data_IF_195690043506
#
_entry.id   IF_195690043506
#
_cell.length_a   1.000
_cell.length_b   1.000
_cell.length_c   1.000
_cell.angle_alpha   90.00
_cell.angle_beta   90.00
_cell.angle_gamma   90.00
#
_symmetry.space_group_name_H-M   'P 1'
#
loop_
_entity.id
_entity.type
_entity.pdbx_description
1 polymer ?
#
# COMPACT_ATOMS: atom_id res chain seq x y z
N UNK A 1 12.15 -70.63 -33.72
CA UNK A 1 11.37 -70.47 -34.58
C UNK A 1 10.37 -69.70 -34.01
N UNK A 2 10.45 -68.36 -33.62
CA UNK A 2 9.08 -67.97 -33.80
C UNK A 2 9.29 -66.32 -33.82
N UNK A 3 8.61 -65.61 -33.81
CA UNK A 3 8.99 -64.33 -34.71
C UNK A 3 8.23 -63.25 -33.54
N UNK A 4 8.90 -61.75 -34.04
CA UNK A 4 7.95 -60.52 -33.92
C UNK A 4 7.49 -59.72 -32.48
N UNK A 5 7.77 -58.57 -31.94
CA UNK A 5 7.39 -57.34 -32.85
C UNK A 5 8.66 -56.37 -32.10
N UNK A 6 8.47 -55.58 -32.88
CA UNK A 6 9.31 -53.66 -32.28
C UNK A 6 8.20 -53.15 -31.75
N UNK A 7 8.25 -52.41 -31.43
CA UNK A 7 7.44 -51.17 -30.90
C UNK A 7 7.95 -49.75 -30.82
N UNK A 8 7.93 -49.52 -31.71
CA UNK A 8 8.68 -47.85 -31.78
C UNK A 8 7.82 -46.66 -30.97
N UNK A 9 8.23 -45.92 -30.03
CA UNK A 9 7.36 -45.51 -28.75
C UNK A 9 7.69 -43.86 -29.95
N UNK A 10 6.63 -43.21 -30.51
CA UNK A 10 6.16 -42.04 -30.81
C UNK A 10 5.90 -41.28 -30.11
N UNK A 11 7.10 -40.44 -29.52
CA UNK A 11 6.55 -39.42 -28.14
C UNK A 11 6.04 -37.83 -28.87
N UNK A 12 5.03 -37.98 -29.05
CA UNK A 12 4.09 -37.02 -29.79
C UNK A 12 3.72 -35.80 -28.66
N UNK A 13 5.06 -34.63 -28.73
CA UNK A 13 5.18 -33.75 -27.56
C UNK A 13 3.88 -32.61 -28.24
N UNK A 14 3.15 -32.77 -27.81
CA UNK A 14 2.03 -31.55 -27.85
C UNK A 14 3.23 -30.17 -27.31
N UNK A 15 3.15 -29.04 -27.83
CA UNK A 15 3.75 -27.59 -27.01
C UNK A 15 2.40 -26.94 -26.08
N UNK A 16 2.69 -27.16 -24.79
CA UNK A 16 1.89 -26.78 -23.85
C UNK A 16 1.98 -25.06 -24.27
N UNK A 17 1.07 -24.52 -24.62
CA UNK A 17 0.99 -23.13 -24.94
C UNK A 17 0.12 -22.85 -23.67
N UNK A 18 1.19 -22.13 -23.14
CA UNK A 18 1.05 -21.37 -21.80
C UNK A 18 -0.19 -20.42 -22.00
N UNK A 19 -1.27 -20.36 -21.50
CA UNK A 19 -2.37 -19.02 -21.67
C UNK A 19 -1.63 -17.99 -20.64
N UNK A 20 -1.59 -17.25 -22.60
CA UNK A 20 -0.65 -15.61 -22.51
C UNK A 20 -1.96 -14.66 -20.99
N UNK A 21 -1.82 -14.58 -20.40
CA UNK A 21 -2.46 -14.44 -18.96
C UNK A 21 -3.39 -12.96 -19.64
N UNK A 22 -4.77 -13.30 -19.74
CA UNK A 22 -5.93 -13.04 -20.38
C UNK A 22 -5.89 -11.11 -19.79
N UNK A 23 -5.58 -10.23 -20.46
CA UNK A 23 -5.03 -8.91 -20.62
C UNK A 23 -6.96 -8.98 -20.36
N UNK A 24 -7.07 -8.71 -18.76
CA UNK A 24 -8.75 -7.82 -18.53
C UNK A 24 -8.96 -6.57 -18.88
N UNK A 25 -9.04 -6.60 -20.22
CA UNK A 25 -9.28 -4.88 -20.65
C UNK A 25 -10.61 -4.56 -20.28
N UNK A 26 -11.59 -5.23 -19.27
CA UNK A 26 -12.63 -5.55 -18.97
C UNK A 26 -12.53 -4.40 -17.24
N UNK A 27 -13.34 -3.32 -17.51
CA UNK A 27 -13.41 -2.48 -15.89
C UNK A 27 -13.97 -3.72 -14.92
N UNK A 28 -13.77 -4.10 -13.85
CA UNK A 28 -13.22 -4.84 -12.69
C UNK A 28 -14.56 -4.43 -12.45
N UNK A 29 -15.80 -5.31 -11.76
CA UNK A 29 -16.58 -4.68 -11.06
C UNK A 29 -17.29 -4.26 -9.39
N UNK A 30 -17.78 -3.17 -9.26
CA UNK A 30 -17.85 -2.60 -8.32
C UNK A 30 -18.24 -3.33 -6.70
N UNK A 31 -17.95 -3.09 -5.93
CA UNK A 31 -17.69 -3.68 -4.62
C UNK A 31 -19.13 -4.32 -4.11
N UNK A 32 -20.23 -4.11 -4.64
CA UNK A 32 -21.50 -4.45 -4.37
C UNK A 32 -21.93 -5.66 -5.71
N UNK A 33 -21.15 -5.49 -6.35
CA UNK A 33 -21.40 -6.92 -7.17
C UNK A 33 -20.39 -7.72 -7.73
N UNK A 34 -19.44 -7.92 -6.44
CA UNK A 34 -18.21 -9.17 -6.26
C UNK A 34 -19.09 -10.13 -5.59
N UNK A 35 -18.66 -11.56 -5.86
CA UNK A 35 -19.23 -12.33 -5.24
C UNK A 35 -18.19 -12.78 -4.08
N UNK A 36 -18.88 -13.74 -2.90
CA UNK A 36 -18.81 -13.77 -1.48
C UNK A 36 -17.52 -14.11 -1.70
N UNK A 37 -16.80 -15.17 -2.22
CA UNK A 37 -15.45 -15.68 -2.79
C UNK A 37 -14.63 -14.35 -2.69
N UNK A 38 -14.92 -13.96 -3.62
CA UNK A 38 -14.45 -12.53 -3.95
C UNK A 38 -14.17 -11.47 -3.09
N UNK A 39 -15.11 -11.12 -2.33
CA UNK A 39 -15.12 -10.38 -1.44
C UNK A 39 -13.87 -10.99 -0.16
N UNK A 40 -14.42 -12.28 -0.11
CA UNK A 40 -13.03 -12.78 0.97
C UNK A 40 -12.32 -12.95 0.51
N UNK A 41 -11.50 -13.11 -0.64
CA UNK A 41 -9.98 -12.98 -1.23
C UNK A 41 -9.58 -11.83 -1.00
N UNK A 42 -10.30 -10.54 -0.96
CA UNK A 42 -9.97 -9.29 -0.74
C UNK A 42 -10.07 -8.93 0.67
N UNK A 43 -10.44 -9.58 1.37
CA UNK A 43 -10.93 -9.40 2.78
C UNK A 43 -9.79 -9.83 3.89
N UNK A 44 -9.47 -10.84 3.24
CA UNK A 44 -8.22 -12.14 4.10
C UNK A 44 -7.50 -11.04 4.67
N UNK A 45 -6.23 -10.75 3.45
CA UNK A 45 -4.81 -9.88 4.22
C UNK A 45 -5.50 -9.03 5.10
N UNK A 46 -7.06 -8.53 5.27
CA UNK A 46 -7.07 -7.49 6.86
C UNK A 46 -7.77 -8.21 7.83
N UNK A 47 -8.49 -9.67 7.38
CA UNK A 47 -8.55 -10.17 8.73
C UNK A 47 -7.22 -10.72 9.35
N UNK A 48 -6.26 -11.62 8.67
CA UNK A 48 -5.60 -12.26 8.73
C UNK A 48 -4.28 -11.21 9.92
N UNK A 49 -4.26 -10.06 9.38
CA UNK A 49 -3.19 -9.05 10.14
C UNK A 49 -4.46 -8.80 11.53
N UNK A 50 -5.82 -8.42 11.12
CA UNK A 50 -6.13 -8.33 12.80
C UNK A 50 -6.23 -9.68 13.75
N UNK A 51 -6.46 -10.77 13.08
CA UNK A 51 -6.12 -12.10 14.13
C UNK A 51 -5.00 -11.89 14.55
N UNK A 52 -3.88 -11.87 13.80
CA UNK A 52 -2.36 -11.91 14.78
C UNK A 52 -2.21 -10.82 15.45
N UNK A 53 -2.73 -9.55 15.14
CA UNK A 53 -2.43 -8.33 15.88
C UNK A 53 -2.57 -8.59 17.62
N UNK A 54 -1.91 -8.18 18.08
CA UNK A 54 -1.94 -7.55 19.52
C UNK A 54 -3.43 -7.18 19.77
N UNK A 55 -3.99 -7.40 21.62
CA UNK A 55 -5.02 -6.73 21.60
C UNK A 55 -4.98 -4.81 21.75
N UNK A 56 -3.88 -4.39 21.88
CA UNK A 56 -3.79 -2.94 21.67
C UNK A 56 -4.00 -2.42 19.95
N UNK A 57 -3.07 -3.31 19.68
CA UNK A 57 -3.35 -3.06 17.39
C UNK A 57 -4.44 -3.31 17.20
N UNK A 58 -5.12 -4.02 17.85
CA UNK A 58 -6.86 -4.26 17.34
C UNK A 58 -7.46 -3.45 17.98
N UNK A 59 -7.32 -2.93 19.18
CA UNK A 59 -8.14 -1.43 19.36
C UNK A 59 -7.46 -0.39 18.80
N UNK A 60 -5.97 0.02 18.34
CA UNK A 60 -5.68 1.13 17.33
C UNK A 60 -6.23 0.99 16.04
N UNK A 61 -6.24 -0.28 15.37
CA UNK A 61 -7.08 -0.77 14.28
C UNK A 61 -8.88 -0.13 13.81
N UNK A 62 -9.50 -0.43 15.08
CA UNK A 62 -10.70 0.02 14.78
C UNK A 62 -11.01 1.44 15.42
N UNK A 63 -9.95 2.04 15.97
CA UNK A 63 -10.30 3.74 16.35
C UNK A 63 -10.09 4.31 15.18
N UNK A 64 -8.62 3.69 14.39
CA UNK A 64 -8.29 4.35 12.96
C UNK A 64 -9.64 3.98 12.07
N UNK A 65 -10.73 2.86 12.02
CA UNK A 65 -11.53 2.80 11.19
C UNK A 65 -12.92 3.49 11.15
N UNK A 66 -13.10 4.02 12.78
CA UNK A 66 -14.09 4.70 13.72
C UNK A 66 -13.80 6.29 12.96
N UNK A 67 -12.72 6.38 13.37
CA UNK A 67 -12.23 8.09 12.83
C UNK A 67 -12.59 8.27 11.01
N UNK A 68 -11.63 7.24 10.42
CA UNK A 68 -12.24 7.22 9.21
C UNK A 68 -13.45 7.42 8.66
N UNK A 69 -14.10 6.46 9.14
CA UNK A 69 -15.98 6.62 9.14
C UNK A 69 -16.28 8.06 9.35
N UNK A 70 -16.35 8.48 10.49
CA UNK A 70 -16.76 9.70 11.16
C UNK A 70 -16.41 11.01 10.20
N UNK A 71 -14.62 10.86 9.07
CA UNK A 71 -14.01 12.06 7.79
C UNK A 71 -15.59 12.33 7.53
N UNK A 72 -15.93 13.59 7.34
CA UNK A 72 -16.42 13.84 5.78
C UNK A 72 -16.14 13.64 4.56
N UNK A 73 -17.02 13.50 3.36
CA UNK A 73 -16.54 13.18 1.91
C UNK A 73 -15.73 13.67 1.42
N UNK A 74 -15.88 15.45 1.86
CA UNK A 74 -14.42 16.11 1.41
C UNK A 74 -13.08 15.64 2.39
N UNK A 75 -13.10 15.51 3.18
CA UNK A 75 -12.07 15.64 3.99
C UNK A 75 -11.19 13.79 3.46
N UNK A 76 -11.95 12.88 3.41
CA UNK A 76 -11.92 11.56 2.91
C UNK A 76 -11.27 11.70 1.43
N UNK A 77 -11.75 12.38 0.57
CA UNK A 77 -11.44 13.10 -0.75
C UNK A 77 -9.75 13.82 -0.65
N UNK A 78 -9.57 14.74 0.04
CA UNK A 78 -8.33 14.92 0.38
C UNK A 78 -7.39 14.29 1.06
N UNK A 79 -8.18 13.37 1.91
CA UNK A 79 -6.80 12.08 2.29
C UNK A 79 -6.85 11.20 1.17
N UNK A 80 -7.47 10.72 0.47
CA UNK A 80 -7.31 9.68 -1.21
C UNK A 80 -6.48 10.52 -1.80
N UNK A 81 -6.23 12.13 -1.97
CA UNK A 81 -5.39 13.04 -2.85
C UNK A 81 -4.18 13.01 -2.63
N UNK A 82 -4.42 13.03 -1.38
CA UNK A 82 -3.11 12.77 -0.23
C UNK A 82 -2.07 11.53 -0.45
N UNK A 83 -2.64 10.79 0.03
CA UNK A 83 -2.24 9.00 -0.29
C UNK A 83 -1.73 9.07 -1.53
N UNK A 84 -2.18 9.56 -2.63
CA UNK A 84 -1.84 8.76 -3.98
C UNK A 84 -0.95 9.52 -4.07
N UNK A 85 -0.44 10.86 -3.61
CA UNK A 85 0.61 11.98 -3.74
C UNK A 85 1.64 11.10 -3.05
N UNK A 86 1.59 10.33 -1.89
CA UNK A 86 2.69 9.48 -1.08
C UNK A 86 3.21 8.72 -1.88
N UNK A 87 1.99 7.50 -2.16
CA UNK A 87 2.80 6.56 -3.15
C UNK A 87 3.55 6.91 -4.20
N UNK A 88 3.50 7.83 -5.23
CA UNK A 88 4.23 8.70 -5.81
C UNK A 88 5.63 9.18 -5.47
N UNK A 89 6.07 9.20 -4.18
CA UNK A 89 6.91 9.75 -3.70
C UNK A 89 7.77 8.79 -3.90
N UNK A 90 9.24 9.26 -3.66
CA UNK A 90 10.44 8.72 -3.56
C UNK A 90 10.76 8.12 -1.92
N UNK A 91 11.20 6.78 -1.85
CA UNK A 91 11.95 6.22 -0.40
C UNK A 91 12.14 7.58 0.31
N UNK A 92 13.27 8.62 0.25
CA UNK A 92 13.50 9.76 0.41
C UNK A 92 12.44 10.83 0.72
N UNK A 93 11.76 11.07 -0.49
CA UNK A 93 10.79 12.12 -0.35
C UNK A 93 9.45 11.34 1.31
N UNK A 94 9.12 10.30 0.94
CA UNK A 94 8.76 9.82 2.37
C UNK A 94 9.36 9.88 3.98
N UNK A 95 10.68 9.49 3.59
CA UNK A 95 11.27 9.78 5.00
C UNK A 95 11.00 10.99 5.22
N UNK A 96 11.54 12.53 4.21
CA UNK A 96 11.48 13.61 4.65
C UNK A 96 9.75 13.62 5.44
N UNK A 97 8.44 13.42 4.62
CA UNK A 97 7.21 13.97 4.51
C UNK A 97 7.15 13.26 6.10
N UNK A 98 7.12 11.97 6.16
CA UNK A 98 7.33 11.18 7.61
C UNK A 98 7.80 11.99 8.85
N UNK A 99 9.39 12.49 8.88
CA UNK A 99 9.96 13.30 9.79
C UNK A 99 9.38 14.66 10.18
N UNK A 100 8.78 15.60 8.65
CA UNK A 100 8.08 16.89 8.92
C UNK A 100 6.91 16.76 9.71
N UNK A 101 6.20 15.92 9.68
CA UNK A 101 4.65 15.39 9.83
C UNK A 101 4.88 15.08 11.61
N UNK A 102 6.00 14.53 11.91
CA UNK A 102 5.97 13.84 13.27
C UNK A 102 6.39 15.07 13.98
N UNK A 103 7.31 15.95 13.11
CA UNK A 103 8.24 16.83 13.87
C UNK A 103 7.14 18.30 14.29
N UNK A 104 6.00 18.83 13.39
CA UNK A 104 4.95 19.69 12.99
C UNK A 104 3.72 19.30 13.63
N UNK A 105 3.07 17.97 13.68
CA UNK A 105 1.86 17.36 14.17
C UNK A 105 1.30 18.51 15.32
N UNK A 106 2.14 18.59 16.36
CA UNK A 106 1.65 19.07 17.82
C UNK A 106 2.48 20.20 18.00
N UNK A 107 2.60 21.10 16.74
CA UNK A 107 2.92 22.42 17.06
C UNK A 107 1.73 23.47 16.97
N UNK A 108 1.72 24.43 17.88
CA UNK A 108 0.71 25.79 17.38
C UNK A 108 0.61 25.93 15.67
N UNK A 109 -0.50 26.49 14.98
CA UNK A 109 -0.52 26.62 13.78
C UNK A 109 0.46 28.21 13.59
N UNK A 110 1.02 28.88 13.94
CA UNK A 110 1.95 30.17 14.23
C UNK A 110 3.24 29.44 13.68
N UNK A 111 3.77 28.63 14.81
CA UNK A 111 5.04 27.76 14.97
C UNK A 111 5.14 27.04 13.72
N UNK A 112 3.80 26.28 13.22
CA UNK A 112 3.67 25.21 12.32
C UNK A 112 4.32 26.07 10.90
N UNK A 113 3.62 27.50 10.95
CA UNK A 113 3.54 28.11 9.78
C UNK A 113 5.27 28.63 9.18
N UNK A 114 5.70 29.60 10.49
CA UNK A 114 7.29 29.43 10.76
C UNK A 114 8.26 28.25 10.23
N UNK A 115 7.97 27.10 11.17
CA UNK A 115 8.68 25.90 10.33
C UNK A 115 8.44 25.67 8.89
N UNK A 116 7.57 25.74 8.43
CA UNK A 116 7.45 25.78 6.74
C UNK A 116 8.07 26.43 5.80
N UNK A 117 7.75 27.96 6.36
CA UNK A 117 8.75 28.84 5.74
C UNK A 117 10.09 28.62 5.52
N UNK A 118 11.12 28.37 6.76
CA UNK A 118 12.67 27.59 7.13
C UNK A 118 12.66 26.75 5.88
N UNK A 119 11.74 25.41 6.40
CA UNK A 119 11.92 24.33 5.22
C UNK A 119 11.70 24.61 3.96
N UNK A 120 10.61 25.38 3.69
CA UNK A 120 11.00 26.02 1.74
C UNK A 120 12.66 26.26 1.39
N UNK A 121 12.71 27.45 2.18
CA UNK A 121 14.30 28.04 2.27
C UNK A 121 15.47 26.80 2.00
N UNK A 122 15.14 25.78 3.13
CA UNK A 122 16.17 25.14 2.95
C UNK A 122 16.41 24.24 1.88
N UNK A 123 17.66 23.91 1.43
CA UNK A 123 18.91 22.94 0.12
C UNK A 123 18.26 21.82 0.36
N UNK A 124 18.07 20.89 -0.68
CA UNK A 124 17.96 19.19 -0.13
C UNK A 124 19.14 18.81 0.47
N UNK A 125 20.27 19.39 0.43
CA UNK A 125 21.28 18.29 1.29
C UNK A 125 20.94 18.88 2.60
N UNK A 126 20.31 20.34 2.85
CA UNK A 126 19.89 20.39 3.78
C UNK A 126 18.66 19.84 4.90
N UNK A 127 17.70 19.79 4.28
CA UNK A 127 16.19 18.62 4.24
C UNK A 127 16.93 17.33 4.83
N UNK A 128 17.70 16.85 4.13
CA UNK A 128 18.45 15.28 4.18
C UNK A 128 19.03 15.35 5.68
N UNK A 129 20.08 16.32 5.86
CA UNK A 129 20.88 16.76 7.07
C UNK A 129 19.34 16.58 8.40
N UNK A 130 18.73 17.47 8.22
CA UNK A 130 17.83 17.71 9.14
C UNK A 130 16.95 16.49 9.47
N UNK A 131 16.82 15.56 8.50
CA UNK A 131 16.17 14.41 8.53
C UNK A 131 16.53 13.34 9.43
N UNK A 132 18.04 13.28 8.42
CA UNK A 132 19.21 12.51 10.26
C UNK A 132 19.16 12.91 11.38
N UNK A 133 19.10 14.07 11.58
CA UNK A 133 18.85 14.62 12.54
C UNK A 133 17.59 14.47 13.30
N UNK A 134 16.61 14.23 12.78
CA UNK A 134 15.30 14.38 13.33
C UNK A 134 14.67 13.46 12.54
N UNK A 135 14.85 11.83 12.83
CA UNK A 135 15.10 10.63 11.93
C UNK A 135 13.07 10.18 12.53
N UNK A 136 11.90 10.01 11.01
CA UNK A 136 10.77 9.56 11.68
C UNK A 136 10.83 8.18 12.69
N UNK A 137 9.68 7.99 13.49
CA UNK A 137 9.86 6.55 14.05
C UNK A 137 9.75 5.63 12.94
N UNK A 138 10.58 4.96 13.54
CA UNK A 138 10.27 3.54 12.74
C UNK A 138 8.72 2.90 12.53
N UNK A 139 8.49 2.97 11.36
CA UNK A 139 7.70 2.10 10.97
C UNK A 139 7.42 0.79 11.72
N UNK A 140 6.00 1.13 12.58
CA UNK A 140 5.60 0.01 13.38
C UNK A 140 4.52 -1.22 12.89
#
# INVERSE_FOLDING_TARGET
MNTRIAACLLALSLPFAAPAGERHDAPLPAWEQLSAEQRELLVAPLRDRWNAAAPEERARMLEHARRWKELPPEQRERARRGMGRFERMSPEQRAQARALFHATRDMEPEQRRQFMERWRQMTPDQRRQWVQDNPPPAPR
#
